data_IF_718587640502
#
_entry.id   IF_718587640502
#
_cell.length_a   1.000
_cell.length_b   1.000
_cell.length_c   1.000
_cell.angle_alpha   90.00
_cell.angle_beta   90.00
_cell.angle_gamma   90.00
#
_symmetry.space_group_name_H-M   'P 1'
#
loop_
_entity.id
_entity.type
_entity.pdbx_description
1 polymer ?
#
# COMPACT_ATOMS: atom_id res chain seq x y z
N UNK A 1 11.05 0.49 18.33
CA UNK A 1 10.46 -0.31 17.71
C UNK A 1 10.99 0.00 16.10
N UNK A 2 11.36 -0.98 15.51
CA UNK A 2 11.88 -0.91 13.72
C UNK A 2 10.23 -0.59 12.83
N UNK A 3 10.21 0.09 11.76
CA UNK A 3 9.57 0.67 11.24
C UNK A 3 9.54 -0.37 10.08
N UNK A 4 8.53 -1.45 9.64
CA UNK A 4 8.32 -2.09 8.25
C UNK A 4 7.30 -1.48 7.60
N UNK A 5 8.21 -2.06 5.98
CA UNK A 5 7.86 -1.54 4.85
C UNK A 5 6.98 -2.90 4.15
N UNK A 6 6.22 -2.85 3.52
CA UNK A 6 5.46 -3.31 2.87
C UNK A 6 5.00 -2.61 1.11
N UNK A 7 6.17 -3.73 0.10
CA UNK A 7 6.11 -3.20 -0.96
C UNK A 7 4.96 -3.50 -2.05
N UNK A 8 4.39 -3.47 -2.82
CA UNK A 8 2.74 -3.09 -3.44
C UNK A 8 3.19 -3.56 -4.91
N UNK A 9 3.47 -4.25 -5.80
CA UNK A 9 3.95 -4.61 -7.18
C UNK A 9 3.08 -5.11 -7.68
N UNK A 10 2.53 -4.59 -8.96
CA UNK A 10 2.00 -4.71 -9.83
C UNK A 10 2.43 -5.82 -11.68
N UNK A 11 1.76 -6.90 -11.60
CA UNK A 11 1.96 -7.67 -12.65
C UNK A 11 0.74 -8.08 -14.06
N UNK A 12 1.04 -8.23 -15.10
CA UNK A 12 0.05 -8.55 -16.13
C UNK A 12 -0.90 -7.37 -16.99
N UNK A 13 -1.25 -5.96 -16.03
CA UNK A 13 -2.16 -5.43 -16.34
C UNK A 13 -2.19 -4.00 -15.48
N UNK A 14 -2.42 -2.73 -15.74
CA UNK A 14 -2.92 -1.47 -15.06
C UNK A 14 -4.11 -1.58 -14.94
N UNK A 15 -4.53 -0.40 -13.76
CA UNK A 15 -5.80 -1.03 -13.44
C UNK A 15 -6.18 -1.65 -12.70
N UNK A 16 -5.90 -2.64 -12.47
CA UNK A 16 -6.29 -3.72 -11.25
C UNK A 16 -6.72 -3.25 -9.56
N UNK A 17 -6.76 -2.32 -9.78
CA UNK A 17 -7.18 -1.54 -8.45
C UNK A 17 -5.69 -2.13 -7.15
N UNK A 18 -4.31 -1.31 -7.55
CA UNK A 18 -3.44 -1.78 -6.57
C UNK A 18 -3.76 -0.66 -5.72
N UNK A 19 -4.27 0.35 -5.84
CA UNK A 19 -4.06 1.62 -4.81
C UNK A 19 -5.32 1.12 -3.70
N UNK A 20 -6.26 0.79 -4.42
CA UNK A 20 -7.38 -0.08 -3.40
C UNK A 20 -7.13 -1.12 -2.71
N UNK A 21 -6.68 -2.11 -3.09
CA UNK A 21 -6.36 -3.23 -2.30
C UNK A 21 -4.73 -2.88 -1.16
N UNK A 22 -3.97 -1.65 -1.46
CA UNK A 22 -2.95 -1.43 -0.77
C UNK A 22 -3.43 -0.08 0.21
N UNK A 23 -4.96 0.29 -0.09
CA UNK A 23 -5.75 1.06 0.83
C UNK A 23 -6.47 0.54 2.23
N UNK A 24 -6.84 -0.63 1.82
CA UNK A 24 -7.76 -1.93 2.33
C UNK A 24 -6.75 -2.69 3.17
N UNK A 25 -5.61 -2.40 3.31
CA UNK A 25 -4.85 -3.20 3.92
C UNK A 25 -4.45 -2.30 5.22
N UNK A 26 -4.25 -1.15 4.54
CA UNK A 26 -3.66 0.10 5.46
C UNK A 26 -4.59 0.03 6.38
N UNK A 27 -5.99 0.38 6.08
CA UNK A 27 -7.26 0.45 6.76
C UNK A 27 -7.38 -0.40 7.87
N UNK A 28 -7.34 -2.08 7.73
CA UNK A 28 -7.01 -3.24 8.22
C UNK A 28 -5.65 -3.34 10.10
N UNK A 29 -4.79 -3.05 9.15
CA UNK A 29 -3.84 -2.32 9.98
C UNK A 29 -4.03 -1.49 10.67
N UNK A 30 -4.64 -0.40 10.57
CA UNK A 30 -4.80 0.77 11.63
C UNK A 30 -5.94 0.16 12.43
N UNK A 31 -7.19 -0.60 11.92
CA UNK A 31 -8.22 -1.33 12.61
C UNK A 31 -7.29 -2.24 14.07
N UNK A 32 -5.92 -2.69 13.69
CA UNK A 32 -5.18 -3.47 15.17
C UNK A 32 -4.51 -1.98 15.99
N UNK A 33 -4.57 -1.27 15.53
CA UNK A 33 -3.93 0.16 16.22
C UNK A 33 -2.29 0.05 16.38
N UNK A 34 -2.05 -0.32 14.84
CA UNK A 34 -0.93 -0.09 14.16
C UNK A 34 -1.02 1.21 14.17
N UNK A 35 0.17 2.46 13.89
CA UNK A 35 0.80 3.11 12.70
C UNK A 35 1.13 2.97 11.51
N UNK A 36 0.15 3.53 10.61
CA UNK A 36 0.22 3.01 8.98
C UNK A 36 0.32 4.56 8.21
N UNK A 37 1.72 4.45 7.09
CA UNK A 37 1.42 5.39 6.18
C UNK A 37 1.50 5.09 4.83
N UNK A 38 0.85 5.09 3.97
CA UNK A 38 1.07 4.75 2.68
C UNK A 38 1.71 5.92 1.64
N UNK A 39 2.71 5.06 0.99
CA UNK A 39 3.24 6.57 -0.68
C UNK A 39 3.22 5.74 -1.56
N UNK A 40 2.79 6.52 -2.69
CA UNK A 40 2.56 6.13 -3.59
C UNK A 40 3.77 6.26 -4.69
N UNK A 41 4.44 5.40 -5.41
CA UNK A 41 5.40 5.83 -5.73
C UNK A 41 4.87 5.80 -7.51
N UNK A 42 4.90 6.81 -8.52
CA UNK A 42 4.54 7.14 -9.81
C UNK A 42 5.72 7.35 -10.77
N UNK A 43 5.58 6.33 -11.89
CA UNK A 43 7.03 5.95 -12.58
C UNK A 43 6.95 7.50 -13.64
N UNK A 44 6.13 8.31 -13.39
CA UNK A 44 6.64 9.58 -14.75
C UNK A 44 7.23 10.50 -14.51
N UNK A 45 7.37 11.20 -15.39
CA UNK A 45 8.54 12.71 -14.88
C UNK A 45 7.64 13.43 -14.75
#
# INVERSE_FOLDING_TARGET
MKTKFIFVTGGVMSSLGKGLAAASIGALLESRGLEVTLQKLDPYI
#
